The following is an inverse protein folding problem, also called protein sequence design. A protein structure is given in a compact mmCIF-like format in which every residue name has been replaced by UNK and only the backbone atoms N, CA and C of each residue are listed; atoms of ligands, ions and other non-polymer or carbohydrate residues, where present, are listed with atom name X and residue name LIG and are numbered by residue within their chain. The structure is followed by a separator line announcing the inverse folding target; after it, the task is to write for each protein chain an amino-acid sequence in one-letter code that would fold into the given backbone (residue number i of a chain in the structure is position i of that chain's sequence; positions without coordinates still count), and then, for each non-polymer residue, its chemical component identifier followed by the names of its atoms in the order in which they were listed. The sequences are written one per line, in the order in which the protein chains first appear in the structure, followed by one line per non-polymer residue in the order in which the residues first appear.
data_IF_427407212750
#
_entry.id   IF_427407212750
#
_cell.length_a   1.000
_cell.length_b   1.000
_cell.length_c   1.000
_cell.angle_alpha   90.00
_cell.angle_beta   90.00
_cell.angle_gamma   90.00
#
_symmetry.space_group_name_H-M   'P 1'
#
loop_
_entity.id
_entity.type
_entity.pdbx_description
1 polymer ?
#
# COMPACT_ATOMS: atom_id res chain seq x y z
N UNK A 1 11.88 2.59 6.53
CA UNK A 1 10.62 1.72 5.31
C UNK A 1 9.72 0.79 5.97
N UNK A 2 9.01 0.11 5.90
CA UNK A 2 8.37 -0.93 6.21
C UNK A 2 8.97 -2.12 5.16
N UNK A 3 8.45 -3.55 6.28
CA UNK A 3 9.39 -4.24 5.58
C UNK A 3 8.14 -4.86 4.61
N UNK A 4 8.45 -5.70 3.17
CA UNK A 4 8.01 -5.92 2.54
C UNK A 4 6.39 -7.09 3.03
N UNK A 5 5.56 -6.95 2.73
CA UNK A 5 4.36 -7.85 3.55
C UNK A 5 3.30 -8.21 2.33
N UNK A 6 3.85 -8.40 1.27
CA UNK A 6 2.98 -8.74 -0.16
C UNK A 6 3.48 -9.23 -0.90
N UNK A 7 2.98 -10.86 -1.27
CA UNK A 7 3.06 -11.82 -2.16
C UNK A 7 2.71 -11.56 -3.67
N UNK A 8 3.32 -11.13 -4.46
CA UNK A 8 2.59 -10.63 -5.60
C UNK A 8 3.11 -11.41 -6.98
N UNK A 9 1.81 -12.00 -7.71
CA UNK A 9 2.74 -13.12 -8.49
C UNK A 9 2.67 -12.43 -10.07
N UNK A 10 2.37 -11.10 -10.08
CA UNK A 10 2.28 -10.48 -11.44
C UNK A 10 0.87 -10.36 -12.10
N UNK A 11 -0.09 -10.81 -11.34
CA UNK A 11 -1.88 -10.05 -12.21
C UNK A 11 -2.09 -9.95 -10.71
N UNK A 12 -1.97 -10.97 -9.54
CA UNK A 12 -2.82 -10.80 -8.22
C UNK A 12 -2.01 -11.02 -7.15
N UNK A 13 -2.79 -10.55 -6.20
CA UNK A 13 -2.11 -10.33 -4.67
C UNK A 13 -2.14 -11.51 -4.11
N UNK A 14 -1.12 -12.75 -4.00
CA UNK A 14 -1.91 -14.04 -3.21
C UNK A 14 -1.50 -14.07 -1.89
N UNK A 15 -0.38 -12.98 -1.28
CA UNK A 15 -0.73 -12.89 0.11
C UNK A 15 -0.03 -11.49 0.68
N UNK A 16 -1.13 -10.97 1.64
CA UNK A 16 -1.16 -9.96 2.54
C UNK A 16 -1.19 -9.86 4.03
N UNK A 17 0.25 -10.13 4.81
CA UNK A 17 -0.19 -9.74 6.09
C UNK A 17 1.40 -9.43 6.76
N UNK A 18 0.71 -7.87 6.85
CA UNK A 18 1.83 -7.36 7.95
C UNK A 18 2.40 -7.74 9.20
N UNK A 19 2.11 -8.79 9.82
CA UNK A 19 2.44 -9.32 11.19
C UNK A 19 3.31 -11.09 10.71
N UNK A 20 2.78 -11.53 9.37
CA UNK A 20 3.84 -12.72 9.65
C UNK A 20 4.22 -12.49 8.05
N UNK A 21 4.98 -12.17 7.68
CA UNK A 21 6.14 -11.61 6.46
C UNK A 21 6.91 -13.35 6.28
N UNK A 22 6.72 -13.12 4.64
CA UNK A 22 7.75 -14.45 4.60
C UNK A 22 8.44 -14.09 3.25
N UNK A 23 9.46 -14.80 2.85
CA UNK A 23 10.63 -15.00 2.06
C UNK A 23 10.10 -14.74 0.92
N UNK A 24 8.83 -14.46 0.17
CA UNK A 24 8.22 -14.67 -0.92
C UNK A 24 7.62 -13.16 -1.21
N UNK A 25 7.72 -12.50 -0.08
CA UNK A 25 6.78 -11.09 0.32
C UNK A 25 7.70 -9.81 -0.56
N UNK A 26 7.89 -9.52 -1.57
CA UNK A 26 8.63 -8.38 -2.28
C UNK A 26 8.15 -7.11 -2.57
N UNK A 27 6.98 -7.21 -2.24
CA UNK A 27 6.04 -6.06 -2.31
C UNK A 27 5.68 -5.67 -1.15
N UNK A 28 5.51 -4.03 -1.02
CA UNK A 28 4.42 -3.37 0.19
C UNK A 28 3.67 -2.49 -0.50
N UNK A 29 2.23 -2.61 -0.06
CA UNK A 29 1.70 -1.42 -0.20
C UNK A 29 1.63 0.22 -0.23
N UNK A 30 1.86 0.22 -1.37
CA UNK A 30 1.79 1.97 -1.58
C UNK A 30 0.82 2.67 -1.23
N UNK A 31 -0.07 1.86 -0.63
CA UNK A 31 -1.09 2.84 0.44
C UNK A 31 -2.71 3.63 -0.23
N UNK A 32 -2.73 3.31 -1.72
CA UNK A 32 -3.44 3.43 -2.64
C UNK A 32 -4.23 2.41 -2.89
N UNK A 33 -5.78 2.18 -2.56
CA UNK A 33 -6.58 1.00 -2.86
C UNK A 33 -8.25 1.78 -4.28
N UNK A 34 -8.69 0.66 -4.72
CA UNK A 34 -9.85 0.55 -5.46
C UNK A 34 -10.79 -0.34 -4.73
N UNK A 35 -11.79 -0.25 -4.59
CA UNK A 35 -12.92 -1.47 -4.32
C UNK A 35 -13.87 -1.39 -4.80
N UNK A 36 -14.08 -2.39 -5.22
CA UNK A 36 -15.99 -2.20 -5.67
C UNK A 36 -16.37 -2.47 -4.02
N UNK A 37 -17.37 -1.46 -4.27
CA UNK A 37 -18.40 -1.63 -2.75
C UNK A 37 -19.07 -2.60 -2.15
N UNK A 38 -18.93 -3.81 -3.12
CA UNK A 38 -19.65 -5.18 -2.34
C UNK A 38 -18.36 -6.27 -1.17
N UNK A 39 -16.83 -5.30 -1.76
CA UNK A 39 -15.58 -5.70 -0.72
C UNK A 39 -16.62 -5.18 0.52
N UNK A 40 -16.85 -4.58 1.18
CA UNK A 40 -17.41 -4.18 2.38
C UNK A 40 -18.33 -4.81 2.89
N UNK A 41 -19.35 -5.62 2.15
CA UNK A 41 -19.92 -6.86 2.71
C UNK A 41 -19.78 -7.16 3.53
N UNK A 42 -18.21 -7.59 3.84
CA UNK A 42 -17.23 -8.51 4.54
C UNK A 42 -16.96 -7.91 6.61
N UNK A 43 -17.56 -6.88 5.92
CA UNK A 43 -17.50 -5.89 7.45
C UNK A 43 -18.75 -6.15 8.44
N UNK A 44 -18.46 -6.03 9.55
CA UNK A 44 -19.62 -6.07 10.24
C UNK A 44 -20.13 -4.19 10.52
N UNK A 45 -21.62 -4.25 10.55
CA UNK A 45 -21.65 -2.45 10.67
C UNK A 45 -21.29 -2.41 12.36
N UNK A 46 -21.16 -1.28 12.38
CA UNK A 46 -20.64 -0.36 14.17
C UNK A 46 -19.44 -1.27 14.75
N UNK A 47 -18.78 -1.72 13.95
CA UNK A 47 -17.59 -2.70 14.23
C UNK A 47 -15.95 -1.88 13.73
N UNK A 48 -15.38 -1.70 14.03
CA UNK A 48 -14.05 -1.14 13.71
C UNK A 48 -13.26 -2.51 13.00
N UNK A 49 -12.99 -1.62 11.67
CA UNK A 49 -12.25 -3.07 10.86
C UNK A 49 -10.91 -2.69 10.57
N UNK A 50 -10.21 -3.64 10.43
CA UNK A 50 -8.56 -3.19 10.18
C UNK A 50 -8.57 -3.28 8.76
N UNK A 51 -8.29 -2.64 7.58
CA UNK A 51 -8.58 -2.76 6.08
C UNK A 51 -7.29 -3.74 6.35
N UNK A 52 -6.08 -3.92 6.70
CA UNK A 52 -4.81 -5.34 6.24
C UNK A 52 -5.61 -6.52 6.53
N UNK A 53 -6.79 -6.67 7.69
CA UNK A 53 -7.36 -7.91 7.61
C UNK A 53 -8.45 -8.29 6.40
N UNK A 54 -9.07 -7.38 5.66
CA UNK A 54 -9.83 -7.37 4.45
C UNK A 54 -8.72 -7.39 3.49
N UNK A 55 -7.80 -7.02 2.97
CA UNK A 55 -7.06 -7.53 2.45
C UNK A 55 -6.09 -8.48 2.04
N UNK A 56 -6.25 -8.89 3.42
CA UNK A 56 -5.92 -10.63 3.59
C UNK A 56 -6.67 -11.44 2.37
N UNK A 57 -7.96 -11.14 3.31
CA UNK A 57 -9.02 -12.12 3.03
C UNK A 57 -9.17 -12.07 1.74
N UNK A 58 -9.29 -10.42 1.05
CA UNK A 58 -9.37 -10.93 -0.32
C UNK A 58 -8.01 -11.31 -1.11
N UNK A 59 -7.23 -11.40 -0.62
CA UNK A 59 -5.86 -12.28 -1.63
C UNK A 59 -6.40 -13.63 -1.40
N UNK A 60 -6.54 -14.21 0.07
CA UNK A 60 -6.75 -15.69 -0.11
C UNK A 60 -8.15 -16.19 -0.87
N UNK A 61 -8.70 -15.42 -1.41
CA UNK A 61 -10.44 -15.67 -2.41
C UNK A 61 -9.26 -15.40 -3.87
N UNK A 62 -8.05 -14.63 -3.93
CA UNK A 62 -7.37 -14.23 -5.22
C UNK A 62 -8.79 -13.52 -5.99
N UNK A 63 -9.24 -11.95 -5.01
CA UNK A 63 -10.31 -11.45 -5.21
C UNK A 63 -9.18 -9.88 -5.28
N UNK A 64 -8.02 -9.76 -5.26
CA UNK A 64 -6.91 -8.86 -5.22
C UNK A 64 -6.35 -8.63 -6.50
N UNK A 65 -6.66 -7.86 -6.92
CA UNK A 65 -5.73 -6.84 -8.09
C UNK A 65 -4.79 -6.04 -7.60
N UNK A 66 -3.67 -5.98 -8.25
CA UNK A 66 -2.43 -5.10 -8.09
C UNK A 66 -2.05 -4.57 -9.59
N UNK A 67 -1.62 -2.98 -9.15
CA UNK A 67 -1.16 -2.25 -10.27
C UNK A 67 0.68 -2.02 -9.43
N UNK A 68 1.85 -2.63 -10.04
CA UNK A 68 2.86 -2.86 -9.63
C UNK A 68 3.29 -0.83 -9.88
N UNK A 69 4.13 -0.49 -9.07
CA UNK A 69 4.71 0.46 -9.08
C UNK A 69 6.12 1.30 -9.03
N UNK A 70 7.00 1.23 -9.65
CA UNK A 70 8.34 1.64 -9.43
C UNK A 70 9.00 2.40 -9.39
N UNK A 71 8.12 3.55 -8.65
CA UNK A 71 8.24 4.87 -8.24
C UNK A 71 7.92 4.67 -7.14
N UNK A 72 9.79 5.18 -5.90
CA UNK A 72 9.43 5.16 -4.60
C UNK A 72 8.77 6.11 -3.95
N UNK A 73 7.57 5.44 -3.48
CA UNK A 73 6.79 6.63 -2.22
C UNK A 73 7.55 7.17 -1.24
N UNK A 74 6.84 7.98 -0.87
CA UNK A 74 7.21 8.76 0.61
C UNK A 74 6.81 9.18 1.94
N UNK A 75 7.05 8.83 2.96
CA UNK A 75 6.01 9.08 4.18
C UNK A 75 6.97 10.13 5.23
N UNK A 76 6.30 10.28 6.01
CA UNK A 76 6.22 11.69 6.89
C UNK A 76 6.17 11.00 7.80
N UNK A 77 5.83 9.70 8.33
CA UNK A 77 5.48 9.51 10.04
C UNK A 77 6.82 9.03 10.51
N UNK A 78 7.33 9.40 10.19
CA UNK A 78 9.22 9.27 10.96
C UNK A 78 9.64 10.73 10.94
N UNK A 79 10.96 10.67 11.57
CA UNK A 79 11.88 11.94 11.55
C UNK A 79 12.71 11.27 10.45
N UNK A 80 13.61 10.48 10.24
CA UNK A 80 13.83 10.02 8.63
C UNK A 80 13.09 10.30 7.23
N UNK A 81 12.01 9.58 7.33
CA UNK A 81 10.72 9.80 6.05
C UNK A 81 10.54 11.34 5.79
N UNK A 82 10.54 11.82 7.22
CA UNK A 82 10.32 13.39 6.93
C UNK A 82 11.56 14.32 6.17
N UNK A 83 12.59 14.01 6.82
CA UNK A 83 14.05 14.49 6.20
C UNK A 83 13.87 14.33 4.55
N UNK A 84 13.49 12.71 4.40
CA UNK A 84 13.98 12.11 3.28
C UNK A 84 12.84 12.90 2.14
N UNK A 85 11.66 13.48 2.68
CA UNK A 85 10.81 13.91 1.59
C UNK A 85 10.86 15.48 2.01
N UNK A 86 11.35 15.96 2.52
CA UNK A 86 11.84 17.64 2.04
C UNK A 86 12.96 17.54 1.64
N UNK A 87 14.02 16.17 1.29
CA UNK A 87 14.99 16.67 0.69
C UNK A 87 14.72 16.23 -1.09
N UNK A 88 13.34 15.67 -1.31
CA UNK A 88 13.01 14.98 -2.56
C UNK A 88 11.98 16.25 -2.67
N UNK A 89 11.47 16.95 -2.11
CA UNK A 89 10.90 17.86 -2.72
C UNK A 89 11.64 19.09 -3.09
N UNK A 90 12.66 19.28 -2.01
CA UNK A 90 13.59 20.81 -2.65
C UNK A 90 14.78 20.38 -3.69
N UNK A 91 14.70 19.25 -4.27
CA UNK A 91 15.71 18.59 -5.50
C UNK A 91 14.48 18.40 -6.76
N UNK A 92 12.98 19.01 -6.47
CA UNK A 92 12.63 18.78 -7.83
C UNK A 92 11.92 19.94 -8.14
N UNK A 93 12.90 20.40 -9.51
CA UNK A 93 13.22 21.64 -9.98
C UNK A 93 11.79 22.15 -10.43
N UNK A 94 11.34 23.63 -10.61
CA UNK A 94 10.32 23.51 -11.18
C UNK A 94 9.04 23.29 -10.89
N UNK A 95 8.69 22.54 -9.70
CA UNK A 95 7.70 21.73 -9.39
C UNK A 95 6.30 22.63 -9.13
N UNK A 96 6.70 23.71 -8.72
CA UNK A 96 5.21 24.22 -8.00
C UNK A 96 4.60 25.18 -9.85
N UNK A 97 5.87 25.16 -10.88
CA UNK A 97 5.43 25.96 -11.77
C UNK A 97 4.48 25.44 -13.02
N UNK A 98 3.11 26.29 -13.24
CA UNK A 98 2.34 25.47 -13.81
C UNK A 98 1.02 25.43 -12.68
N UNK A 99 1.16 25.48 -11.38
CA UNK A 99 0.07 24.78 -10.88
C UNK A 99 -1.07 26.21 -10.68
N UNK A 100 -1.89 25.78 -10.88
CA UNK A 100 -3.33 26.45 -10.85
C UNK A 100 -3.69 27.23 -9.72
#
# INVERSE_FOLDING_TARGET
LDRSNVEFDGQHIVAYDKHAATSRMHHIDYGLGAFHPSAFDRLVDGRPADLADLYRDLAAERLLAAYEVHERFFEIGSFAGLEETRAYLASRPGQEEGRP
#
